data_IF_573772691330
#
_entry.id   IF_573772691330
#
_cell.length_a   1.000
_cell.length_b   1.000
_cell.length_c   1.000
_cell.angle_alpha   90.00
_cell.angle_beta   90.00
_cell.angle_gamma   90.00
#
_symmetry.space_group_name_H-M   'P 1'
#
loop_
_entity.id
_entity.type
_entity.pdbx_description
1 polymer ?
#
# COMPACT_ATOMS: atom_id res chain seq x y z
N UNK A 1 89.00 45.60 103.31
CA UNK A 1 88.17 46.84 102.80
C UNK A 1 87.08 45.85 101.85
N UNK A 2 85.80 45.86 102.12
CA UNK A 2 84.42 46.09 101.76
C UNK A 2 84.16 45.57 100.46
N UNK A 3 83.02 43.77 100.68
CA UNK A 3 82.07 44.76 100.39
C UNK A 3 80.86 44.53 99.18
N UNK A 4 80.33 44.34 98.40
CA UNK A 4 79.09 42.85 98.49
C UNK A 4 79.06 42.21 97.03
N UNK A 5 78.51 41.49 97.08
CA UNK A 5 77.79 41.18 96.04
C UNK A 5 76.23 40.88 96.48
N UNK A 6 75.16 41.20 96.26
CA UNK A 6 73.89 41.07 95.74
C UNK A 6 73.51 41.80 95.23
N UNK A 7 73.49 41.65 93.49
CA UNK A 7 71.97 42.02 92.88
C UNK A 7 71.54 40.89 91.44
N UNK A 8 72.29 40.04 91.09
CA UNK A 8 71.63 39.21 90.77
C UNK A 8 70.66 37.87 90.54
N UNK A 9 70.04 37.70 91.81
CA UNK A 9 69.31 36.68 92.29
C UNK A 9 67.85 36.77 92.18
N UNK A 10 67.04 38.06 91.94
CA UNK A 10 66.17 38.86 91.82
C UNK A 10 65.57 38.79 90.39
N UNK A 11 66.31 38.80 89.20
CA UNK A 11 66.02 38.99 88.23
C UNK A 11 65.76 37.30 87.33
N UNK A 12 66.74 36.44 88.04
CA UNK A 12 66.49 35.27 87.14
C UNK A 12 65.16 34.68 87.82
N UNK A 13 64.81 34.72 89.01
CA UNK A 13 63.88 34.14 90.07
C UNK A 13 62.28 35.06 89.15
N UNK A 14 62.29 36.18 88.93
CA UNK A 14 61.68 36.55 88.04
C UNK A 14 61.08 36.05 86.54
N UNK A 15 62.30 35.63 85.62
CA UNK A 15 62.21 34.87 84.37
C UNK A 15 62.07 33.59 84.49
N UNK A 16 62.10 32.63 85.88
CA UNK A 16 61.77 31.23 85.74
C UNK A 16 60.42 31.40 85.86
N UNK A 17 59.69 31.99 86.67
CA UNK A 17 58.45 32.65 87.18
C UNK A 17 57.79 32.85 85.99
N UNK A 18 58.21 33.90 85.33
CA UNK A 18 57.33 34.12 84.05
C UNK A 18 57.42 32.54 83.01
N UNK A 19 58.45 32.35 82.75
CA UNK A 19 58.38 30.97 81.92
C UNK A 19 57.47 29.73 82.46
N UNK A 20 57.57 29.77 84.14
CA UNK A 20 56.55 28.88 84.49
C UNK A 20 54.91 29.16 84.00
N UNK A 21 55.26 30.41 84.31
CA UNK A 21 53.28 30.99 84.02
C UNK A 21 52.71 30.69 82.50
N UNK A 22 53.92 31.00 81.61
CA UNK A 22 53.75 30.82 80.40
C UNK A 22 54.09 28.86 79.59
N UNK A 23 54.37 28.11 80.62
CA UNK A 23 54.51 27.04 80.50
C UNK A 23 53.11 26.55 80.64
N UNK A 24 52.53 26.94 81.83
CA UNK A 24 51.27 27.36 82.80
C UNK A 24 49.89 27.35 81.78
N UNK A 25 50.13 28.20 81.27
CA UNK A 25 48.82 28.95 80.22
C UNK A 25 49.21 28.05 78.76
N UNK A 26 50.02 27.71 78.10
CA UNK A 26 50.18 26.51 77.10
C UNK A 26 49.88 25.35 77.60
N UNK A 27 49.70 24.56 78.72
CA UNK A 27 49.10 23.70 79.42
C UNK A 27 47.65 23.82 79.07
N UNK A 28 47.32 24.58 79.74
CA UNK A 28 45.95 24.88 79.91
C UNK A 28 45.07 25.24 78.50
N UNK A 29 45.60 26.15 77.63
CA UNK A 29 45.29 26.10 76.60
C UNK A 29 45.39 24.75 75.73
N UNK A 30 46.19 24.15 75.50
CA UNK A 30 45.90 22.83 75.00
C UNK A 30 45.54 21.94 75.92
N UNK A 31 44.85 21.80 77.24
CA UNK A 31 44.23 20.91 77.81
C UNK A 31 42.80 21.53 77.42
N UNK A 32 42.65 23.07 77.33
CA UNK A 32 41.01 23.22 76.71
C UNK A 32 40.98 22.58 75.28
N UNK A 33 41.77 23.31 74.44
CA UNK A 33 41.72 22.30 73.18
C UNK A 33 41.54 20.83 72.26
N UNK A 34 42.33 19.82 74.29
CA UNK A 34 41.96 18.57 73.52
C UNK A 34 40.08 18.16 73.93
N UNK A 35 40.02 18.90 74.96
CA UNK A 35 38.44 18.07 75.67
C UNK A 35 37.61 18.55 74.36
N UNK A 36 37.50 19.12 73.94
CA UNK A 36 36.63 19.61 72.57
C UNK A 36 36.66 18.66 71.65
N UNK A 37 38.39 18.63 71.34
CA UNK A 37 38.20 17.51 70.18
C UNK A 37 38.66 15.71 70.52
N UNK A 38 38.32 15.77 71.95
CA UNK A 38 38.20 14.06 72.43
C UNK A 38 36.54 13.90 72.21
N UNK A 39 35.75 15.01 72.85
CA UNK A 39 34.63 15.17 72.39
C UNK A 39 33.57 14.84 71.33
N UNK A 40 34.65 15.39 70.07
CA UNK A 40 34.22 15.08 68.73
C UNK A 40 34.52 14.24 67.92
N UNK A 41 35.38 13.27 68.69
CA UNK A 41 36.45 12.27 67.94
C UNK A 41 35.66 11.14 68.34
N UNK A 42 34.77 11.19 69.84
CA UNK A 42 33.99 9.84 70.16
C UNK A 42 33.33 9.90 69.30
N UNK A 43 32.61 10.60 67.96
CA UNK A 43 31.44 10.54 67.49
C UNK A 43 31.84 10.58 65.61
N UNK A 44 32.56 10.60 65.15
CA UNK A 44 33.39 10.44 64.14
C UNK A 44 32.93 9.35 63.59
N UNK A 45 33.34 8.04 64.25
CA UNK A 45 32.70 6.83 63.55
C UNK A 45 31.21 6.71 63.62
N UNK A 46 29.97 7.79 64.20
CA UNK A 46 28.75 7.38 64.37
C UNK A 46 28.65 8.52 63.00
N UNK A 47 29.05 9.22 62.68
CA UNK A 47 28.93 10.49 61.88
C UNK A 47 29.31 9.70 60.72
N UNK A 48 30.45 8.89 60.38
CA UNK A 48 30.92 7.93 59.27
C UNK A 48 29.60 7.64 59.04
N UNK A 49 29.32 6.62 60.08
CA UNK A 49 28.48 5.89 59.52
C UNK A 49 26.61 6.26 58.93
N UNK A 50 26.74 6.90 59.52
CA UNK A 50 25.38 8.49 58.89
C UNK A 50 25.74 9.39 57.31
N UNK A 51 27.11 9.38 56.89
CA UNK A 51 27.30 9.74 55.68
C UNK A 51 27.56 9.02 54.64
N UNK A 52 27.85 7.48 55.41
CA UNK A 52 27.91 6.06 54.40
C UNK A 52 26.09 5.83 54.34
N UNK A 53 25.15 5.58 55.18
CA UNK A 53 23.95 5.29 54.93
C UNK A 53 23.28 6.41 54.11
N UNK A 54 23.45 7.35 54.28
CA UNK A 54 23.12 8.09 53.29
C UNK A 54 23.17 8.67 51.85
N UNK A 55 24.62 8.46 51.86
CA UNK A 55 24.76 7.88 50.43
C UNK A 55 24.56 6.78 49.75
N UNK A 56 24.71 5.81 50.27
CA UNK A 56 23.75 4.53 50.06
C UNK A 56 22.30 4.41 49.39
N UNK A 57 21.46 5.42 50.54
CA UNK A 57 19.84 5.59 50.39
C UNK A 57 20.02 6.71 49.16
N UNK A 58 21.00 7.94 48.64
CA UNK A 58 21.14 8.18 47.97
C UNK A 58 21.28 7.70 46.43
N UNK A 59 22.43 6.66 46.55
CA UNK A 59 22.94 5.76 45.45
C UNK A 59 21.54 4.84 45.00
N UNK A 60 20.82 4.23 46.07
CA UNK A 60 19.33 3.33 45.49
C UNK A 60 18.55 4.11 45.01
N UNK A 61 18.20 5.41 45.66
CA UNK A 61 17.19 6.39 44.85
C UNK A 61 18.04 7.09 43.30
N UNK A 62 18.69 6.98 43.46
CA UNK A 62 19.62 7.61 41.78
C UNK A 62 19.34 6.25 40.73
N UNK A 63 19.48 5.08 41.42
CA UNK A 63 19.08 3.68 40.78
C UNK A 63 18.29 4.03 40.08
N UNK A 64 17.40 3.63 41.42
CA UNK A 64 15.67 3.61 40.50
C UNK A 64 15.32 4.30 39.82
N UNK A 65 15.94 5.85 39.71
CA UNK A 65 15.21 6.79 39.02
C UNK A 65 15.92 6.52 37.71
N UNK A 66 17.28 6.26 37.03
CA UNK A 66 18.06 6.03 35.94
C UNK A 66 17.10 4.64 35.78
N UNK A 67 16.96 3.61 36.07
CA UNK A 67 15.88 2.10 35.39
C UNK A 67 14.49 2.68 35.17
N UNK A 68 13.80 3.80 35.74
CA UNK A 68 12.46 4.18 35.35
C UNK A 68 12.55 4.61 34.02
N UNK A 69 13.71 5.27 33.48
CA UNK A 69 13.64 6.53 32.57
C UNK A 69 14.88 5.54 31.66
N UNK A 70 15.10 4.56 32.05
CA UNK A 70 16.08 3.69 31.01
C UNK A 70 14.62 2.50 30.20
N UNK A 71 13.83 2.22 31.00
CA UNK A 71 12.10 1.23 30.94
C UNK A 71 11.65 2.38 29.63
N UNK A 72 11.45 4.17 30.20
CA UNK A 72 10.48 4.73 29.70
C UNK A 72 10.66 4.87 28.01
N UNK A 73 12.42 5.09 27.96
CA UNK A 73 13.13 4.94 26.34
C UNK A 73 12.64 3.99 26.36
N UNK A 74 12.99 2.54 26.20
CA UNK A 74 12.39 1.60 25.54
C UNK A 74 11.45 1.24 25.23
N UNK A 75 10.17 1.77 26.40
CA UNK A 75 9.18 1.72 25.39
C UNK A 75 8.04 2.48 24.67
N UNK A 76 9.05 3.69 24.77
CA UNK A 76 9.41 4.80 23.50
C UNK A 76 9.88 4.43 21.98
N UNK A 77 11.30 3.39 22.41
CA UNK A 77 11.71 3.08 21.25
C UNK A 77 10.88 2.04 20.09
N UNK A 78 10.45 1.38 21.52
CA UNK A 78 9.46 0.01 20.70
C UNK A 78 8.23 0.46 20.11
N UNK A 79 7.68 1.84 20.47
CA UNK A 79 6.43 2.82 20.10
C UNK A 79 6.75 2.85 18.58
N UNK A 80 7.59 3.91 18.24
CA UNK A 80 8.30 4.29 17.50
C UNK A 80 8.66 3.38 16.31
N UNK A 81 9.54 1.79 16.58
CA UNK A 81 9.69 1.04 15.87
C UNK A 81 8.52 0.34 15.54
N UNK A 82 7.23 0.47 16.15
CA UNK A 82 6.21 -0.55 15.80
C UNK A 82 5.62 0.82 14.80
N UNK A 83 5.23 1.81 14.95
CA UNK A 83 4.85 2.82 14.08
C UNK A 83 5.96 3.02 12.75
N UNK A 84 6.83 3.06 12.50
CA UNK A 84 8.05 3.15 11.65
C UNK A 84 7.86 1.83 10.71
N UNK A 85 7.52 0.69 11.40
CA UNK A 85 7.37 -0.58 10.37
C UNK A 85 5.72 -0.57 9.74
N UNK A 86 5.26 0.10 10.24
CA UNK A 86 3.59 -0.10 9.71
C UNK A 86 3.57 1.07 8.55
N UNK A 87 4.29 2.18 9.00
CA UNK A 87 4.31 3.69 7.75
C UNK A 87 5.32 2.82 6.48
N UNK A 88 6.55 1.61 6.92
CA UNK A 88 7.14 1.17 5.82
C UNK A 88 6.59 0.28 5.15
N UNK A 89 5.80 -0.75 5.63
CA UNK A 89 4.76 -1.84 5.31
C UNK A 89 3.59 -1.21 4.44
N UNK A 90 3.24 -0.12 4.66
CA UNK A 90 2.45 1.11 4.06
C UNK A 90 2.73 1.37 2.77
N UNK A 91 3.89 2.29 2.81
CA UNK A 91 4.73 2.17 1.86
C UNK A 91 5.09 2.00 0.66
N UNK A 92 5.80 0.59 1.09
CA UNK A 92 6.20 -0.69 0.08
C UNK A 92 4.89 -1.60 -0.31
N UNK A 93 3.67 -1.16 0.29
CA UNK A 93 2.54 -2.34 -0.47
C UNK A 93 2.17 -1.00 -1.82
N UNK A 94 2.12 0.33 -1.81
CA UNK A 94 1.76 1.68 -1.97
C UNK A 94 2.62 1.80 -3.77
N UNK A 95 4.01 1.41 -3.50
CA UNK A 95 4.85 0.77 -4.11
C UNK A 95 4.57 0.02 -5.18
N UNK A 96 4.13 -0.94 -4.56
CA UNK A 96 3.67 -2.15 -5.16
C UNK A 96 2.53 -2.16 -6.12
N UNK A 97 1.32 -1.76 -5.47
CA UNK A 97 0.51 -1.37 -6.37
C UNK A 97 0.53 -0.46 -7.33
N UNK A 98 1.30 0.37 -7.32
CA UNK A 98 1.77 1.18 -8.54
C UNK A 98 2.69 0.74 -9.33
N UNK A 99 3.54 -0.41 -9.22
CA UNK A 99 4.45 -1.18 -10.38
C UNK A 99 3.51 -1.77 -10.89
N UNK A 100 2.36 -2.31 -10.16
CA UNK A 100 1.43 -3.34 -10.66
C UNK A 100 0.37 -2.58 -11.92
N UNK A 101 0.41 -1.84 -11.33
CA UNK A 101 -0.82 -0.77 -12.28
C UNK A 101 -0.19 -0.74 -13.00
N UNK A 102 1.72 0.06 -13.19
CA UNK A 102 2.39 0.22 -13.90
C UNK A 102 2.55 -0.59 -15.34
N UNK A 103 2.51 -1.66 -14.84
CA UNK A 103 2.75 -3.03 -15.99
C UNK A 103 1.33 -3.42 -16.82
N UNK A 104 0.40 -3.31 -15.37
CA UNK A 104 -1.14 -3.68 -16.51
C UNK A 104 -1.30 -2.48 -17.66
N UNK A 105 -1.17 -1.55 -17.46
CA UNK A 105 -1.30 0.14 -18.40
C UNK A 105 -0.07 -0.31 -19.27
N UNK A 106 0.96 -0.95 -19.33
CA UNK A 106 2.05 -1.82 -20.01
C UNK A 106 1.87 -2.64 -21.16
N UNK A 107 0.83 -3.34 -20.72
CA UNK A 107 0.20 -4.53 -21.29
C UNK A 107 -0.27 -4.57 -22.97
N UNK A 108 -0.68 -3.72 -23.19
CA UNK A 108 -1.02 -2.96 -24.72
C UNK A 108 0.08 -2.72 -25.26
N UNK A 109 1.51 -2.36 -24.55
CA UNK A 109 2.86 -1.92 -25.44
C UNK A 109 3.46 -3.20 -25.18
N UNK A 110 3.76 -3.71 -24.53
CA UNK A 110 4.93 -4.92 -24.50
C UNK A 110 4.40 -6.03 -25.01
N UNK A 111 4.39 -6.64 -26.30
CA UNK A 111 3.87 -8.16 -26.73
C UNK A 111 4.22 -9.32 -25.89
N UNK A 112 5.15 -9.13 -25.33
CA UNK A 112 6.03 -10.11 -24.19
C UNK A 112 5.33 -10.49 -22.89
N UNK A 113 4.15 -9.10 -22.59
CA UNK A 113 3.42 -9.65 -21.55
C UNK A 113 2.06 -10.69 -22.07
N UNK A 114 1.99 -11.74 -20.98
CA UNK A 114 0.89 -12.60 -21.24
C UNK A 114 -0.65 -12.28 -20.16
N UNK A 115 -1.35 -13.08 -20.85
CA UNK A 115 -2.83 -12.94 -19.83
C UNK A 115 -2.63 -13.51 -18.92
N UNK A 116 -2.09 -14.38 -18.63
CA UNK A 116 -1.80 -14.94 -16.97
C UNK A 116 -0.68 -13.70 -16.40
N UNK A 117 -0.12 -13.12 -16.90
CA UNK A 117 0.38 -12.28 -15.81
C UNK A 117 -0.70 -10.84 -15.70
N UNK A 118 -1.24 -10.83 -16.53
CA UNK A 118 -2.44 -9.40 -16.28
C UNK A 118 -3.09 -10.38 -15.22
N UNK A 119 -4.02 -11.48 -15.26
CA UNK A 119 -4.36 -11.88 -13.80
C UNK A 119 -3.82 -12.12 -12.44
N UNK A 120 -2.67 -12.13 -12.35
CA UNK A 120 -1.83 -12.37 -11.54
C UNK A 120 -2.21 -10.52 -11.07
N UNK A 121 -1.40 -10.09 -11.40
CA UNK A 121 -1.39 -8.69 -11.26
C UNK A 121 -2.83 -7.89 -10.58
N UNK A 122 -3.70 -8.20 -11.17
CA UNK A 122 -5.51 -8.16 -10.84
C UNK A 122 -5.27 -9.14 -9.38
N UNK A 123 -5.04 -9.71 -9.11
CA UNK A 123 -5.02 -10.73 -7.78
C UNK A 123 -4.32 -10.42 -6.77
N UNK A 124 -2.98 -9.72 -7.57
CA UNK A 124 -2.25 -8.95 -6.30
C UNK A 124 -2.74 -8.18 -5.78
N UNK A 125 -3.27 -6.79 -6.45
CA UNK A 125 -4.01 -5.70 -6.66
C UNK A 125 -5.10 -5.56 -5.71
N UNK A 126 -5.89 -7.08 -5.65
CA UNK A 126 -6.92 -7.05 -4.76
C UNK A 126 -6.14 -7.34 -3.38
N UNK A 127 -5.49 -8.35 -3.19
CA UNK A 127 -4.95 -8.73 -2.48
C UNK A 127 -4.43 -7.00 -1.75
N UNK A 128 -3.44 -6.52 -2.06
CA UNK A 128 -3.09 -5.01 -1.53
C UNK A 128 -4.64 -4.32 -1.28
N UNK A 129 -5.02 -3.94 -1.96
CA UNK A 129 -6.43 -3.17 -1.32
C UNK A 129 -6.96 -3.88 0.20
N UNK A 130 -7.06 -5.37 0.25
CA UNK A 130 -7.46 -5.51 1.24
C UNK A 130 -7.00 -6.12 2.48
N UNK A 131 -5.03 -6.07 2.15
CA UNK A 131 -4.38 -5.77 3.25
C UNK A 131 -4.74 -3.92 3.64
N UNK A 132 -4.85 -2.62 3.06
CA UNK A 132 -4.65 -1.93 3.16
C UNK A 132 -6.18 -1.32 3.74
N UNK A 133 -7.67 -1.63 3.72
CA UNK A 133 -8.20 -1.37 3.96
C UNK A 133 -8.37 -2.34 5.74
N UNK A 134 -7.79 -3.05 5.58
CA UNK A 134 -6.95 -3.56 7.29
C UNK A 134 -6.79 -3.07 7.87
N UNK A 135 -5.82 -1.32 7.78
CA UNK A 135 -4.58 -0.72 7.80
C UNK A 135 -5.44 0.48 8.27
N UNK A 136 -6.37 0.92 7.64
CA UNK A 136 -6.79 2.28 7.53
C UNK A 136 -8.62 2.29 7.11
N UNK A 137 -9.18 3.21 7.13
CA UNK A 137 -10.43 3.42 7.29
C UNK A 137 -11.22 2.98 5.74
N UNK A 138 -12.25 2.72 5.66
CA UNK A 138 -12.98 1.76 4.88
C UNK A 138 -12.93 2.94 3.76
N UNK A 139 -13.62 4.26 3.58
CA UNK A 139 -13.30 5.17 2.50
C UNK A 139 -12.29 5.41 1.74
N UNK A 140 -11.03 5.11 2.43
CA UNK A 140 -10.00 5.42 1.58
C UNK A 140 -9.69 4.26 0.55
N UNK A 141 -10.04 2.67 0.65
CA UNK A 141 -10.20 1.57 0.23
C UNK A 141 -10.91 1.61 -1.56
N UNK A 142 -12.27 2.59 -0.93
CA UNK A 142 -13.00 2.60 -2.43
C UNK A 142 -12.74 3.49 -3.75
N UNK A 143 -12.24 4.46 -2.79
CA UNK A 143 -10.94 5.37 -3.76
C UNK A 143 -10.16 5.05 -4.45
N UNK A 144 -9.01 4.51 -3.92
CA UNK A 144 -8.07 3.61 -4.65
C UNK A 144 -8.45 2.40 -5.94
N UNK A 145 -9.69 1.43 -5.69
CA UNK A 145 -9.86 0.46 -6.18
C UNK A 145 -10.75 1.45 -7.65
N UNK A 146 -11.40 2.61 -7.48
CA UNK A 146 -11.92 3.38 -9.13
C UNK A 146 -10.77 4.25 -9.28
N UNK A 147 -9.91 4.64 -8.64
CA UNK A 147 -8.78 5.20 -9.58
C UNK A 147 -8.25 4.26 -10.28
N UNK A 148 -8.01 2.73 -9.90
CA UNK A 148 -7.49 1.92 -10.39
C UNK A 148 -8.36 1.60 -11.93
N UNK A 149 -9.50 1.08 -11.47
CA UNK A 149 -10.99 1.13 -12.74
C UNK A 149 -10.39 2.25 -13.47
N UNK A 150 -10.40 3.21 -13.49
CA UNK A 150 -10.52 4.24 -14.24
C UNK A 150 -9.49 4.50 -15.29
N UNK A 151 -8.46 3.87 -14.20
CA UNK A 151 -7.16 4.18 -14.85
C UNK A 151 -6.67 2.60 -16.36
N UNK A 152 -7.12 1.27 -15.93
CA UNK A 152 -7.58 0.53 -16.66
C UNK A 152 -8.55 1.14 -17.64
N UNK A 153 -9.68 1.25 -17.68
CA UNK A 153 -10.39 1.86 -18.88
C UNK A 153 -10.20 2.71 -20.08
N UNK A 154 -9.28 3.65 -18.93
CA UNK A 154 -8.28 4.67 -20.34
C UNK A 154 -7.24 3.69 -21.05
N UNK A 155 -6.95 2.83 -20.74
CA UNK A 155 -6.10 2.35 -21.36
C UNK A 155 -6.43 1.24 -22.20
N UNK A 156 -7.97 0.54 -21.84
CA UNK A 156 -8.98 0.02 -22.77
C UNK A 156 -9.50 0.74 -24.05
N UNK A 157 -9.83 1.88 -23.74
CA UNK A 157 -10.47 2.65 -24.41
C UNK A 157 -9.29 3.69 -25.54
N UNK A 158 -8.13 3.84 -25.11
CA UNK A 158 -6.76 4.54 -25.43
C UNK A 158 -6.12 3.53 -26.24
N UNK A 159 -5.90 2.69 -25.58
CA UNK A 159 -4.35 1.92 -25.90
C UNK A 159 -4.58 0.50 -26.57
N UNK A 160 -6.41 -0.01 -26.22
CA UNK A 160 -6.35 -1.17 -26.59
C UNK A 160 -6.84 -1.51 -28.10
N UNK A 161 -6.15 -2.38 -29.06
CA UNK A 161 -6.84 -2.29 -30.77
C UNK A 161 -7.56 -3.94 -30.45
N UNK A 162 -8.82 -3.92 -30.38
CA UNK A 162 -9.34 -4.97 -30.76
C UNK A 162 -9.54 -5.91 -31.82
N UNK A 163 -8.61 -5.25 -32.46
CA UNK A 163 -7.94 -6.22 -34.22
C UNK A 163 -7.33 -7.25 -34.06
N UNK A 164 -6.40 -7.32 -32.40
CA UNK A 164 -5.32 -7.77 -31.87
C UNK A 164 -6.32 -8.52 -30.76
N UNK A 165 -6.04 -10.20 -31.04
CA UNK A 165 -6.83 -11.11 -29.94
C UNK A 165 -6.13 -10.57 -28.87
N UNK A 166 -4.91 -10.43 -28.56
CA UNK A 166 -4.32 -10.58 -27.11
C UNK A 166 -4.94 -8.93 -26.31
N UNK A 167 -5.86 -8.13 -26.95
CA UNK A 167 -6.17 -7.19 -26.10
C UNK A 167 -7.74 -7.69 -25.56
N UNK A 168 -8.32 -8.18 -26.89
CA UNK A 168 -9.54 -8.87 -26.64
C UNK A 168 -9.42 -9.55 -25.20
N UNK A 169 -9.01 -10.08 -25.44
CA UNK A 169 -8.29 -11.18 -24.13
C UNK A 169 -8.10 -10.46 -22.93
N UNK A 170 -7.44 -9.24 -23.08
CA UNK A 170 -6.84 -8.47 -21.44
C UNK A 170 -8.26 -7.78 -21.07
N UNK A 171 -9.11 -7.12 -22.52
CA UNK A 171 -10.07 -6.71 -21.60
C UNK A 171 -11.37 -7.85 -21.00
N UNK A 172 -11.28 -9.06 -21.55
CA UNK A 172 -12.28 -9.81 -20.91
C UNK A 172 -11.65 -10.39 -19.63
N UNK A 173 -10.40 -10.26 -19.70
CA UNK A 173 -9.63 -10.33 -18.09
C UNK A 173 -10.17 -9.58 -17.28
N UNK A 174 -10.06 -8.32 -17.60
CA UNK A 174 -10.44 -7.40 -16.81
C UNK A 174 -11.72 -7.41 -16.17
N UNK A 175 -12.73 -7.44 -17.44
CA UNK A 175 -14.06 -7.67 -17.23
C UNK A 175 -14.70 -9.37 -16.44
N UNK A 176 -13.79 -10.08 -16.39
CA UNK A 176 -14.05 -11.24 -15.48
C UNK A 176 -13.37 -11.39 -13.97
N UNK A 177 -12.12 -10.66 -14.11
CA UNK A 177 -11.35 -10.25 -12.70
C UNK A 177 -11.37 -9.38 -12.27
N UNK A 178 -12.19 -8.16 -12.58
CA UNK A 178 -11.74 -6.73 -11.89
C UNK A 178 -13.26 -6.47 -11.89
N UNK A 179 -14.18 -6.91 -10.63
CA UNK A 179 -15.41 -6.72 -10.62
C UNK A 179 -15.88 -5.04 -10.44
N UNK A 180 -14.71 -4.01 -9.84
CA UNK A 180 -14.92 -3.11 -10.08
C UNK A 180 -15.42 -2.16 -11.29
N UNK A 181 -14.94 -2.64 -12.36
CA UNK A 181 -14.71 -2.16 -13.62
C UNK A 181 -16.32 -2.86 -14.41
N UNK A 182 -17.10 -3.59 -13.93
CA UNK A 182 -18.38 -3.94 -14.36
C UNK A 182 -19.41 -2.73 -13.78
N UNK A 183 -19.19 -2.81 -12.06
CA UNK A 183 -19.87 -1.93 -11.66
C UNK A 183 -19.95 -0.07 -12.23
N UNK A 184 -18.35 0.48 -12.50
CA UNK A 184 -18.10 1.47 -13.24
C UNK A 184 -18.93 1.60 -14.48
N UNK A 185 -18.86 0.88 -15.11
CA UNK A 185 -19.22 0.95 -16.38
C UNK A 185 -20.86 1.09 -16.43
N UNK A 186 -21.53 -0.08 -15.35
CA UNK A 186 -22.80 0.79 -14.95
C UNK A 186 -23.13 1.89 -14.26
N UNK A 187 -22.17 2.80 -13.45
CA UNK A 187 -22.22 3.77 -13.08
C UNK A 187 -22.11 4.96 -14.29
N UNK A 188 -21.54 4.72 -15.33
CA UNK A 188 -20.94 5.35 -16.33
C UNK A 188 -21.02 4.73 -17.63
N UNK A 189 -22.89 4.38 -17.83
CA UNK A 189 -22.68 4.01 -19.30
C UNK A 189 -22.65 4.31 -20.38
N UNK A 190 -22.10 6.14 -20.82
CA UNK A 190 -21.12 7.02 -22.00
C UNK A 190 -20.15 6.19 -22.35
N UNK A 191 -19.40 5.39 -21.14
CA UNK A 191 -18.39 5.07 -21.32
C UNK A 191 -18.06 3.67 -22.59
N UNK A 192 -19.34 3.02 -22.85
CA UNK A 192 -19.36 1.58 -23.03
C UNK A 192 -19.44 1.74 -24.44
N UNK A 193 -19.64 3.22 -25.07
CA UNK A 193 -20.20 3.87 -26.48
C UNK A 193 -18.39 3.19 -27.50
N UNK A 194 -17.31 3.27 -26.47
CA UNK A 194 -15.71 3.36 -26.79
C UNK A 194 -15.73 1.74 -26.90
N UNK A 195 -15.88 0.96 -25.99
CA UNK A 195 -16.13 0.16 -25.96
C UNK A 195 -16.63 -1.44 -27.24
N UNK A 196 -18.10 -0.85 -27.45
CA UNK A 196 -18.62 -1.35 -28.18
C UNK A 196 -18.50 -0.93 -29.91
N UNK A 197 -17.62 0.59 -30.09
CA UNK A 197 -17.50 0.41 -30.99
C UNK A 197 -15.88 -0.16 -31.91
N UNK A 198 -15.42 -0.27 -30.61
CA UNK A 198 -14.16 -1.37 -30.66
C UNK A 198 -14.57 -3.03 -30.74
N UNK A 199 -15.23 -3.21 -30.18
CA UNK A 199 -15.73 -4.96 -30.71
C UNK A 199 -16.32 -4.85 -32.38
N UNK A 200 -17.32 -4.02 -32.66
CA UNK A 200 -18.13 -3.40 -33.85
C UNK A 200 -16.97 -3.22 -34.48
N UNK A 201 -16.06 -2.74 -34.96
CA UNK A 201 -14.58 -2.58 -35.74
C UNK A 201 -14.12 -3.68 -36.15
N UNK A 202 -13.93 -4.14 -35.05
CA UNK A 202 -13.17 -5.20 -35.00
C UNK A 202 -13.99 -6.49 -36.06
N UNK A 203 -15.42 -7.01 -35.77
CA UNK A 203 -16.11 -8.09 -36.16
C UNK A 203 -16.25 -7.47 -37.77
N UNK A 204 -16.46 -6.00 -37.79
CA UNK A 204 -16.14 -5.66 -39.49
C UNK A 204 -15.02 -5.77 -40.31
N UNK A 205 -13.65 -5.45 -39.52
CA UNK A 205 -12.41 -6.52 -39.87
C UNK A 205 -12.49 -7.58 -40.57
N UNK A 206 -12.77 -8.38 -39.44
CA UNK A 206 -13.07 -9.91 -39.40
C UNK A 206 -14.03 -10.07 -40.88
N UNK A 207 -15.07 -9.51 -40.78
CA UNK A 207 -15.59 -10.09 -41.68
C UNK A 207 -15.19 -10.07 -43.29
N UNK A 208 -14.76 -8.35 -43.50
CA UNK A 208 -13.95 -8.02 -44.69
C UNK A 208 -12.72 -8.91 -44.82
N UNK A 209 -12.59 -9.59 -43.81
CA UNK A 209 -11.00 -10.72 -44.24
C UNK A 209 -11.87 -11.92 -44.97
N UNK A 210 -12.79 -12.51 -43.98
CA UNK A 210 -13.48 -13.88 -44.41
C UNK A 210 -14.63 -13.57 -44.08
N UNK A 211 -15.75 -13.76 -44.86
CA UNK A 211 -17.12 -13.14 -44.70
C UNK A 211 -17.86 -14.58 -44.16
N UNK A 212 -17.44 -15.72 -45.06
CA UNK A 212 -17.28 -16.92 -44.85
C UNK A 212 -17.90 -17.68 -43.26
N UNK A 213 -16.97 -16.98 -42.77
CA UNK A 213 -16.70 -17.78 -41.04
C UNK A 213 -17.55 -17.10 -40.09
N UNK A 214 -18.04 -15.33 -40.28
CA UNK A 214 -18.32 -14.80 -39.67
C UNK A 214 -20.16 -14.96 -39.82
N UNK A 215 -20.53 -15.37 -41.24
CA UNK A 215 -21.59 -15.37 -41.66
C UNK A 215 -22.19 -17.24 -41.13
N UNK A 216 -20.71 -18.13 -40.69
CA UNK A 216 -21.15 -19.50 -40.72
C UNK A 216 -21.20 -19.51 -39.60
N UNK A 217 -21.11 -19.02 -38.33
CA UNK A 217 -20.89 -19.17 -37.09
C UNK A 217 -22.47 -19.34 -36.65
N UNK A 218 -22.88 -20.10 -35.68
CA UNK A 218 -24.26 -20.07 -34.54
C UNK A 218 -23.32 -20.02 -33.77
N UNK A 219 -24.84 -19.78 -32.07
CA UNK A 219 -24.36 -19.72 -31.43
C UNK A 219 -25.50 -20.87 -30.80
N UNK A 220 -24.72 -22.49 -29.98
CA UNK A 220 -24.83 -23.45 -28.87
C UNK A 220 -25.97 -22.68 -27.81
N UNK A 221 -27.24 -22.12 -27.38
CA UNK A 221 -26.94 -21.85 -25.57
C UNK A 221 -26.79 -22.91 -25.32
N UNK A 222 -27.54 -24.35 -25.11
CA UNK A 222 -26.98 -25.45 -24.82
C UNK A 222 -25.74 -25.63 -24.26
N UNK A 223 -24.76 -25.35 -24.89
CA UNK A 223 -23.49 -25.42 -24.69
C UNK A 223 -22.87 -24.43 -24.20
N UNK A 224 -23.04 -23.43 -24.73
CA UNK A 224 -22.20 -22.23 -24.48
C UNK A 224 -21.21 -22.52 -25.44
N UNK A 225 -20.96 -22.48 -26.35
CA UNK A 225 -20.14 -22.64 -27.27
C UNK A 225 -20.54 -22.01 -28.67
N UNK A 226 -19.77 -21.68 -29.59
CA UNK A 226 -20.27 -21.41 -31.31
C UNK A 226 -19.53 -22.63 -31.78
N UNK A 227 -20.43 -22.60 -33.04
CA UNK A 227 -20.30 -23.91 -34.08
C UNK A 227 -20.44 -23.47 -35.25
N UNK A 228 -19.43 -24.05 -35.80
CA UNK A 228 -18.82 -23.36 -37.15
C UNK A 228 -19.15 -24.22 -38.31
N UNK A 229 -20.78 -23.48 -38.22
CA UNK A 229 -20.98 -24.43 -39.77
C UNK A 229 -20.41 -25.37 -41.29
N UNK A 230 -20.15 -27.10 -41.08
CA UNK A 230 -18.87 -27.48 -41.52
C UNK A 230 -18.92 -26.88 -42.97
N UNK A 231 -18.16 -26.42 -43.59
CA UNK A 231 -18.05 -25.95 -45.81
C UNK A 231 -17.67 -24.35 -45.17
N UNK A 232 -18.01 -23.82 -44.32
CA UNK A 232 -16.86 -22.05 -44.70
C UNK A 232 -15.79 -21.82 -44.30
N UNK A 233 -14.50 -21.96 -44.83
CA UNK A 233 -13.61 -21.33 -44.61
C UNK A 233 -12.55 -22.40 -43.59
N UNK A 234 -10.99 -22.88 -43.74
CA UNK A 234 -10.39 -23.30 -43.02
C UNK A 234 -10.01 -22.01 -42.30
N UNK A 235 -10.82 -21.61 -41.10
CA UNK A 235 -9.70 -21.07 -39.91
C UNK A 235 -8.73 -21.55 -39.45
N UNK A 236 -7.70 -20.90 -39.29
CA UNK A 236 -6.69 -21.97 -38.33
C UNK A 236 -7.54 -21.63 -37.01
N UNK A 237 -6.89 -22.28 -35.81
CA UNK A 237 -7.76 -22.18 -34.52
C UNK A 237 -7.44 -20.80 -33.89
N UNK A 238 -6.64 -20.12 -34.58
CA UNK A 238 -5.95 -18.69 -33.79
C UNK A 238 -7.58 -17.82 -33.89
N UNK A 239 -7.83 -17.86 -35.27
CA UNK A 239 -8.90 -17.00 -35.84
C UNK A 239 -9.87 -17.05 -35.22
N UNK A 240 -10.38 -18.78 -35.06
CA UNK A 240 -11.55 -18.93 -34.37
C UNK A 240 -11.97 -18.61 -32.93
N UNK A 241 -10.80 -19.18 -32.06
CA UNK A 241 -10.85 -18.60 -30.43
C UNK A 241 -10.67 -17.11 -30.77
N UNK A 242 -9.92 -15.97 -31.00
CA UNK A 242 -10.40 -14.42 -31.42
C UNK A 242 -11.48 -14.42 -31.89
N UNK A 243 -12.40 -14.82 -32.92
CA UNK A 243 -13.88 -14.51 -33.10
C UNK A 243 -14.51 -14.82 -31.48
N UNK A 244 -14.54 -16.50 -30.91
CA UNK A 244 -15.15 -16.40 -30.02
C UNK A 244 -15.01 -14.91 -28.92
N UNK A 245 -13.67 -14.64 -28.38
CA UNK A 245 -13.55 -13.95 -27.52
C UNK A 245 -14.10 -12.19 -28.12
N UNK A 246 -14.01 -11.93 -29.22
CA UNK A 246 -14.55 -11.03 -29.70
C UNK A 246 -16.33 -10.92 -29.37
N UNK A 247 -16.90 -12.38 -29.44
CA UNK A 247 -18.15 -12.34 -29.69
C UNK A 247 -18.66 -12.51 -27.94
N UNK A 248 -17.99 -13.25 -27.00
CA UNK A 248 -18.34 -13.15 -25.67
C UNK A 248 -17.60 -12.06 -25.08
N UNK A 249 -16.88 -11.00 -25.39
CA UNK A 249 -16.49 -9.91 -24.62
C UNK A 249 -17.75 -8.66 -25.27
N UNK A 250 -18.02 -8.78 -26.42
CA UNK A 250 -19.37 -8.90 -26.77
C UNK A 250 -20.62 -8.00 -26.10
N UNK A 251 -21.18 -9.54 -25.74
CA UNK A 251 -21.99 -10.13 -24.89
C UNK A 251 -21.75 -9.83 -23.32
N UNK A 252 -20.96 -10.25 -22.68
CA UNK A 252 -20.37 -9.59 -21.65
C UNK A 252 -20.64 -7.92 -21.68
N UNK A 253 -20.02 -7.31 -22.16
CA UNK A 253 -20.36 -6.05 -21.87
C UNK A 253 -21.75 -5.44 -22.38
N UNK A 254 -22.49 -6.39 -22.85
CA UNK A 254 -23.83 -5.95 -23.17
C UNK A 254 -24.56 -6.58 -21.59
N UNK A 255 -24.42 -7.19 -20.96
CA UNK A 255 -24.44 -7.62 -20.39
C UNK A 255 -24.97 -6.47 -18.73
N UNK A 256 -23.77 -5.40 -18.75
CA UNK A 256 -23.61 -4.48 -17.75
C UNK A 256 -23.99 -3.18 -18.50
N UNK A 257 -24.45 -3.16 -19.52
CA UNK A 257 -25.34 -2.00 -19.91
C UNK A 257 -26.73 -1.96 -19.72
N UNK A 258 -27.52 -1.01 -19.42
CA UNK A 258 -28.61 -0.63 -18.88
C UNK A 258 -29.60 -0.35 -19.44
N UNK A 259 -29.33 0.80 -20.20
CA UNK A 259 -29.77 1.47 -21.33
C UNK A 259 -31.17 0.46 -22.82
N UNK A 260 -32.05 0.43 -22.57
CA UNK A 260 -32.66 -0.68 -23.71
C UNK A 260 -32.80 0.25 -25.27
N UNK A 261 -32.30 0.85 -25.19
CA UNK A 261 -32.16 1.96 -26.55
C UNK A 261 -31.23 1.97 -27.19
N UNK A 262 -29.89 2.27 -26.09
CA UNK A 262 -28.67 2.28 -26.59
C UNK A 262 -28.30 0.69 -27.14
N UNK A 263 -28.69 -0.30 -25.93
CA UNK A 263 -28.45 -1.50 -26.66
C UNK A 263 -29.15 -2.29 -27.76
N UNK A 264 -30.45 -1.72 -28.13
CA UNK A 264 -30.98 -2.09 -29.14
C UNK A 264 -30.29 -1.14 -30.73
N UNK A 265 -29.85 -0.47 -29.98
CA UNK A 265 -28.64 0.14 -31.33
C UNK A 265 -27.60 -0.68 -31.67
N UNK A 266 -26.73 -0.99 -30.52
CA UNK A 266 -25.48 -1.70 -30.63
C UNK A 266 -25.82 -3.29 -31.19
N UNK A 267 -27.05 -3.57 -30.50
CA UNK A 267 -27.31 -5.20 -31.20
C UNK A 267 -27.57 -4.99 -32.87
N UNK A 268 -28.18 -3.77 -33.09
CA UNK A 268 -28.31 -3.48 -34.93
C UNK A 268 -26.51 -3.57 -35.14
N UNK A 269 -26.28 -2.72 -34.92
CA UNK A 269 -24.55 -2.52 -35.43
C UNK A 269 -23.69 -3.94 -35.45
N UNK A 270 -23.99 -4.60 -34.78
CA UNK A 270 -23.43 -5.76 -34.18
C UNK A 270 -23.80 -6.97 -35.10
N UNK A 271 -25.56 -7.23 -35.52
CA UNK A 271 -25.92 -7.46 -36.58
C UNK A 271 -25.41 -7.38 -37.73
N UNK A 272 -25.05 -6.14 -38.10
CA UNK A 272 -24.81 -5.47 -39.82
C UNK A 272 -23.00 -5.72 -39.63
N UNK A 273 -22.12 -5.73 -38.33
CA UNK A 273 -20.92 -5.79 -38.57
C UNK A 273 -20.71 -7.64 -39.00
N UNK A 274 -21.55 -8.50 -38.10
CA UNK A 274 -21.47 -9.98 -38.50
C UNK A 274 -21.89 -10.26 -39.92
N UNK A 275 -22.95 -9.16 -40.17
CA UNK A 275 -23.47 -9.63 -41.38
C UNK A 275 -24.67 -11.49 -41.07
N UNK A 276 -24.62 -11.40 -39.90
CA UNK A 276 -25.46 -12.95 -39.62
C UNK A 276 -26.64 -12.61 -38.56
N UNK A 277 -27.97 -12.49 -39.33
CA UNK A 277 -29.17 -12.69 -38.07
C UNK A 277 -29.37 -13.77 -37.12
N UNK A 278 -28.49 -14.60 -37.58
CA UNK A 278 -29.14 -16.31 -36.75
C UNK A 278 -27.96 -16.13 -35.49
N UNK A 279 -26.97 -15.61 -35.47
CA UNK A 279 -25.80 -15.15 -34.58
C UNK A 279 -26.71 -14.39 -33.87
N UNK A 280 -27.42 -13.12 -33.96
CA UNK A 280 -27.77 -12.12 -33.13
C UNK A 280 -29.10 -12.78 -32.42
N UNK A 281 -29.73 -13.76 -33.51
CA UNK A 281 -30.76 -13.89 -32.90
C UNK A 281 -30.39 -15.20 -31.48
N UNK A 282 -29.50 -15.87 -31.80
CA UNK A 282 -28.68 -16.82 -30.90
C UNK A 282 -28.48 -16.69 -29.73
N UNK A 283 -27.73 -15.61 -30.09
CA UNK A 283 -26.90 -14.53 -27.90
C UNK A 283 -27.95 -13.41 -27.84
N UNK A 284 -28.58 -12.96 -28.09
CA UNK A 284 -29.37 -11.83 -27.97
C UNK A 284 -30.79 -12.30 -27.82
N UNK A 285 -31.40 -13.45 -28.33
CA UNK A 285 -32.45 -13.81 -28.94
C UNK A 285 -33.58 -12.26 -29.50
N UNK A 286 -32.94 -11.92 -30.00
CA UNK A 286 -33.51 -10.13 -31.17
C UNK A 286 -32.96 -10.61 -32.30
N UNK A 287 -34.04 -10.25 -33.66
CA UNK A 287 -33.47 -10.43 -34.64
C UNK A 287 -34.05 -8.87 -35.15
N UNK A 288 -33.59 -8.62 -35.80
CA UNK A 288 -33.72 -6.90 -36.37
C UNK A 288 -33.78 -7.62 -38.53
N UNK A 289 -34.42 -6.66 -38.52
CA UNK A 289 -34.87 -6.94 -40.45
C UNK A 289 -34.08 -6.03 -40.90
N UNK A 290 -33.58 -6.05 -42.38
CA UNK A 290 -32.13 -5.78 -42.82
C UNK A 290 -32.71 -4.25 -42.86
N UNK A 291 -34.09 -3.55 -43.35
CA UNK A 291 -34.12 -2.57 -43.31
C UNK A 291 -33.99 -1.80 -41.84
N UNK A 292 -33.82 -1.97 -40.88
CA UNK A 292 -33.55 -1.84 -39.53
C UNK A 292 -31.97 -1.17 -39.80
N UNK A 293 -31.36 -1.62 -40.26
CA UNK A 293 -29.48 -1.56 -40.65
C UNK A 293 -29.11 -0.77 -41.76
N UNK A 294 -30.43 -0.44 -42.37
CA UNK A 294 -30.06 0.78 -43.28
C UNK A 294 -29.57 1.99 -43.16
N UNK A 295 -29.33 2.80 -41.60
CA UNK A 295 -28.86 3.51 -40.88
C UNK A 295 -27.41 3.60 -40.89
N UNK A 296 -27.23 2.07 -40.73
CA UNK A 296 -25.35 2.33 -40.61
C UNK A 296 -24.72 2.27 -41.61
N UNK A 297 -24.26 3.36 -42.49
CA UNK A 297 -23.38 3.44 -44.03
C UNK A 297 -22.49 2.75 -44.14
N UNK A 298 -21.67 3.27 -43.28
CA UNK A 298 -20.60 3.04 -42.95
C UNK A 298 -20.10 1.24 -42.55
N UNK A 299 -21.15 0.41 -42.77
CA UNK A 299 -21.05 -1.15 -41.96
C UNK A 299 -20.98 -2.37 -43.73
N UNK A 300 -20.14 -2.56 -43.92
CA UNK A 300 -20.42 -3.66 -45.08
C UNK A 300 -21.58 -3.71 -45.44
N UNK A 301 -22.54 -2.92 -46.08
CA UNK A 301 -23.90 -4.00 -46.82
C UNK A 301 -23.95 -5.19 -46.77
N UNK A 302 -24.85 -5.72 -45.99
CA UNK A 302 -25.02 -7.64 -46.48
C UNK A 302 -25.72 -8.03 -47.42
N UNK A 303 -24.45 -8.05 -48.51
CA UNK A 303 -25.22 -8.14 -50.35
C UNK A 303 -25.49 -9.61 -50.19
N UNK A 304 -26.99 -9.85 -49.99
CA UNK A 304 -27.21 -11.34 -50.16
C UNK A 304 -26.49 -12.10 -50.99
#
# INVERSE_FOLDING_TARGET
MVETNSDNTSLDDSLKHAQLMKTYLEIEHLSKGHSQAEAISRYIPLISVVIAVGGFLFGIYQYQKQDELAQKRILFEQQKDRETKESDQALRIQSQMRTDIEQLVQFTKDKQETAAKVRFLLTDLKTYLELEGNLKEHNFKTNKKRDITSSLLKTISNDCDFSQPRDVIFVQTIMTDWEDYKQYLKEHPELNVYIFDKYISALITMYQTDPSVVRGIRYQADRRNFDYTKGYGRLDQAETFYLDDLLAGFDDHMKVHEDAKEKETYLKQFQAATCNPALTQDLFGVKFNPEDLSQFKDIPTCRA
#
